data_IF_316272699650
#
_entry.id   IF_316272699650
#
_cell.length_a   1.000
_cell.length_b   1.000
_cell.length_c   1.000
_cell.angle_alpha   90.00
_cell.angle_beta   90.00
_cell.angle_gamma   90.00
#
_symmetry.space_group_name_H-M   'P 1'
#
loop_
_entity.id
_entity.type
_entity.pdbx_description
1 polymer ?
#
# COMPACT_ATOMS: atom_id res chain seq x y z
N UNK A 1 23.57 -4.55 -6.82
CA UNK A 1 24.18 -4.68 -7.98
C UNK A 1 23.84 -3.06 -8.32
N UNK A 2 24.72 -2.50 -9.56
CA UNK A 2 23.88 -1.29 -9.80
C UNK A 2 24.27 -1.64 -11.62
N UNK A 3 22.67 -0.96 -12.01
CA UNK A 3 22.55 -1.37 -13.57
C UNK A 3 22.98 0.37 -14.27
N UNK A 4 22.87 0.58 -15.09
CA UNK A 4 23.23 1.49 -16.05
C UNK A 4 21.98 1.90 -16.83
N UNK A 5 21.42 3.21 -17.23
CA UNK A 5 20.24 3.69 -17.41
C UNK A 5 21.04 4.64 -18.49
N UNK A 6 20.98 4.65 -20.19
CA UNK A 6 20.91 5.56 -21.19
C UNK A 6 19.07 6.10 -21.19
N UNK A 7 19.48 7.17 -21.45
CA UNK A 7 17.78 8.13 -21.82
C UNK A 7 18.17 9.56 -22.49
N UNK A 8 17.08 9.52 -23.67
CA UNK A 8 16.88 10.59 -24.35
C UNK A 8 16.21 11.64 -23.71
N UNK A 9 16.39 12.94 -23.37
CA UNK A 9 15.69 13.43 -23.20
C UNK A 9 15.31 15.41 -23.53
N UNK A 10 15.01 16.26 -23.73
CA UNK A 10 14.70 17.28 -24.01
C UNK A 10 15.97 17.81 -23.61
N UNK A 11 16.83 19.00 -24.17
CA UNK A 11 18.14 19.52 -24.02
C UNK A 11 17.38 20.51 -23.26
N UNK A 12 16.04 21.65 -23.19
CA UNK A 12 15.82 22.52 -22.91
C UNK A 12 15.50 22.12 -20.86
N UNK A 13 14.91 20.64 -21.13
CA UNK A 13 14.85 20.11 -19.67
C UNK A 13 16.23 19.73 -19.21
N UNK A 14 17.27 19.25 -19.52
CA UNK A 14 18.23 18.71 -18.96
C UNK A 14 18.95 20.01 -18.34
N UNK A 15 18.93 21.13 -19.12
CA UNK A 15 19.23 22.68 -18.84
C UNK A 15 18.86 22.58 -17.42
N UNK A 16 17.56 22.55 -17.50
CA UNK A 16 16.90 22.97 -15.85
C UNK A 16 17.31 22.15 -15.16
N UNK A 17 17.61 21.05 -15.58
CA UNK A 17 17.56 19.54 -14.34
C UNK A 17 19.16 20.51 -13.81
N UNK A 18 19.99 20.75 -14.83
CA UNK A 18 21.55 20.39 -14.44
C UNK A 18 21.33 21.96 -13.42
N UNK A 19 20.61 23.18 -13.49
CA UNK A 19 20.59 24.71 -12.74
C UNK A 19 19.47 23.76 -11.61
N UNK A 20 18.89 23.07 -11.59
CA UNK A 20 18.28 22.71 -10.25
C UNK A 20 19.67 22.19 -9.07
N UNK A 21 19.81 20.76 -9.77
CA UNK A 21 20.65 20.04 -9.21
C UNK A 21 22.16 20.84 -8.68
N UNK A 22 22.65 21.78 -9.04
CA UNK A 22 23.42 22.48 -8.56
C UNK A 22 23.19 23.69 -7.65
N UNK A 23 21.78 23.73 -7.90
CA UNK A 23 21.66 24.74 -6.52
C UNK A 23 21.03 23.86 -5.05
N UNK A 24 20.31 22.37 -5.64
CA UNK A 24 20.47 21.75 -4.90
C UNK A 24 21.48 21.08 -3.85
N UNK A 25 22.47 21.08 -4.24
CA UNK A 25 23.80 20.46 -4.22
C UNK A 25 23.64 18.64 -4.21
N UNK A 26 22.38 18.38 -5.03
CA UNK A 26 22.61 16.95 -5.66
C UNK A 26 22.96 16.45 -6.82
N UNK A 27 23.40 14.89 -7.20
CA UNK A 27 23.49 14.64 -8.63
C UNK A 27 21.59 14.37 -8.96
N UNK A 28 22.20 14.47 -10.16
CA UNK A 28 20.77 14.04 -11.66
C UNK A 28 20.64 12.92 -11.70
N UNK A 29 21.69 11.99 -11.33
CA UNK A 29 21.35 10.16 -10.80
C UNK A 29 20.87 10.30 -9.70
N UNK A 30 21.02 10.68 -8.76
CA UNK A 30 20.62 11.06 -7.43
C UNK A 30 18.93 11.55 -7.37
N UNK A 31 18.43 12.40 -8.27
CA UNK A 31 17.29 13.07 -8.32
C UNK A 31 16.30 12.19 -9.11
N UNK A 32 17.15 11.58 -10.22
CA UNK A 32 16.38 9.90 -11.31
C UNK A 32 15.93 9.03 -10.17
N UNK A 33 16.98 8.46 -9.24
CA UNK A 33 16.97 7.55 -8.60
C UNK A 33 15.84 7.79 -7.34
N UNK A 34 15.85 8.58 -7.05
CA UNK A 34 14.96 9.11 -5.72
C UNK A 34 13.15 9.32 -6.45
N UNK A 35 13.20 10.19 -7.35
CA UNK A 35 11.91 9.95 -8.69
C UNK A 35 11.45 8.15 -8.69
N UNK A 36 12.51 7.67 -9.24
CA UNK A 36 11.81 6.42 -9.71
C UNK A 36 11.75 5.47 -8.27
N UNK A 37 12.32 5.67 -7.23
CA UNK A 37 11.65 5.40 -6.11
C UNK A 37 10.79 5.39 -5.23
N UNK A 38 10.35 6.57 -6.00
CA UNK A 38 9.12 7.32 -5.04
C UNK A 38 7.95 6.71 -6.06
N UNK A 39 7.67 6.28 -7.14
CA UNK A 39 7.22 5.64 -8.21
C UNK A 39 6.71 4.24 -8.10
N UNK A 40 8.02 3.97 -7.54
CA UNK A 40 8.29 1.99 -7.68
C UNK A 40 8.09 1.63 -6.55
N UNK A 41 7.56 2.12 -5.67
CA UNK A 41 7.81 1.74 -4.14
C UNK A 41 6.14 1.04 -4.34
N UNK A 42 5.98 -0.59 -4.19
CA UNK A 42 5.03 -1.59 -3.99
C UNK A 42 4.01 -0.43 -3.46
N UNK A 43 3.10 -0.60 -3.73
CA UNK A 43 1.26 -0.19 -2.76
C UNK A 43 1.87 -0.79 -1.59
N UNK A 44 1.79 0.26 -0.87
CA UNK A 44 1.69 -0.65 0.77
C UNK A 44 1.03 -1.60 1.05
N UNK A 45 1.58 -2.58 1.62
CA UNK A 45 1.04 -4.03 1.89
C UNK A 45 -0.34 -3.28 3.14
N UNK A 46 -1.28 -3.41 2.99
CA UNK A 46 -2.26 -2.84 3.94
C UNK A 46 -2.31 -2.81 5.25
N UNK A 47 -2.14 -1.79 5.92
CA UNK A 47 -1.30 -1.76 7.15
C UNK A 47 -2.96 -2.26 8.06
N UNK A 48 -2.15 -3.14 8.85
CA UNK A 48 -3.24 -4.22 9.69
C UNK A 48 -4.38 -2.82 10.73
N UNK A 49 -4.04 -1.85 10.67
CA UNK A 49 -5.22 -0.85 10.85
C UNK A 49 -6.08 -0.50 10.13
N UNK A 50 -5.62 -0.17 8.70
CA UNK A 50 -6.52 -0.13 7.76
C UNK A 50 -7.46 -1.81 7.03
N UNK A 51 -6.94 -2.25 7.68
CA UNK A 51 -7.29 -4.00 7.44
C UNK A 51 -8.52 -4.25 8.54
N UNK A 52 -8.07 -3.57 9.47
CA UNK A 52 -9.27 -3.63 10.79
C UNK A 52 -10.29 -2.52 10.71
N UNK A 53 -9.99 -1.40 9.74
CA UNK A 53 -11.04 -0.38 9.67
C UNK A 53 -11.60 -0.71 8.43
N UNK A 54 -11.22 -1.72 7.44
CA UNK A 54 -12.22 -2.77 6.74
C UNK A 54 -12.65 -3.33 6.62
N UNK A 55 -12.85 -4.21 8.16
CA UNK A 55 -13.59 -5.73 8.67
C UNK A 55 -15.18 -5.22 8.29
N UNK A 56 -15.64 -5.50 7.84
CA UNK A 56 -17.16 -5.42 7.93
C UNK A 56 -17.85 -5.59 8.81
N UNK A 57 -18.63 -4.84 9.97
CA UNK A 57 -19.20 -4.76 11.06
C UNK A 57 -20.21 -6.26 10.83
N UNK A 58 -20.20 -7.02 12.10
CA UNK A 58 -20.81 -8.39 11.57
C UNK A 58 -22.15 -7.87 12.13
N UNK A 59 -22.75 -8.18 11.18
CA UNK A 59 -24.51 -8.33 11.21
C UNK A 59 -25.22 -8.82 12.52
N UNK A 60 -24.96 -8.62 13.76
CA UNK A 60 -25.40 -9.86 14.80
C UNK A 60 -26.90 -8.81 15.50
N UNK A 61 -28.07 -10.09 15.49
CA UNK A 61 -29.25 -9.55 15.97
C UNK A 61 -28.99 -8.87 17.20
N UNK A 62 -28.82 -8.03 17.45
CA UNK A 62 -28.95 -7.96 19.19
C UNK A 62 -29.92 -8.58 20.37
N UNK A 63 -31.04 -8.81 19.83
CA UNK A 63 -32.56 -9.31 20.41
C UNK A 63 -32.15 -11.01 20.43
N UNK A 64 -31.22 -11.31 19.59
CA UNK A 64 -31.25 -13.01 19.56
C UNK A 64 -30.37 -13.33 21.00
N UNK A 65 -31.10 -14.68 21.63
CA UNK A 65 -30.54 -15.38 22.70
C UNK A 65 -29.48 -16.17 21.94
N UNK A 66 -28.56 -15.59 22.11
CA UNK A 66 -26.89 -16.13 21.28
C UNK A 66 -26.70 -17.72 21.53
N UNK A 67 -27.45 -17.66 23.02
CA UNK A 67 -27.21 -19.10 24.09
C UNK A 67 -28.33 -20.59 23.19
N UNK A 68 -29.63 -20.02 23.16
CA UNK A 68 -30.26 -20.96 22.93
C UNK A 68 -29.71 -20.98 21.24
N UNK A 69 -29.65 -20.16 20.28
CA UNK A 69 -29.29 -20.46 19.16
C UNK A 69 -28.31 -21.31 19.04
N UNK A 70 -26.78 -20.92 19.72
CA UNK A 70 -25.35 -21.86 20.03
C UNK A 70 -25.94 -23.17 19.80
N UNK A 71 -26.83 -23.55 21.03
CA UNK A 71 -27.05 -25.17 21.72
C UNK A 71 -28.29 -25.84 20.52
N UNK A 72 -28.97 -25.03 19.77
CA UNK A 72 -29.99 -25.35 18.60
C UNK A 72 -29.32 -25.86 17.74
N UNK A 73 -28.10 -24.58 17.18
CA UNK A 73 -27.36 -25.56 15.78
C UNK A 73 -26.40 -26.24 16.34
N UNK A 74 -25.90 -26.82 17.79
CA UNK A 74 -24.82 -27.72 17.95
C UNK A 74 -25.49 -29.61 17.76
N UNK A 75 -27.17 -29.18 18.09
CA UNK A 75 -27.98 -30.60 18.18
C UNK A 75 -28.37 -30.44 16.81
N UNK A 76 -28.56 -29.77 15.87
CA UNK A 76 -28.55 -29.46 14.76
C UNK A 76 -27.75 -30.63 14.10
N UNK A 77 -26.40 -29.95 14.62
CA UNK A 77 -25.26 -30.41 13.73
C UNK A 77 -24.32 -31.57 14.10
N UNK A 78 -24.70 -32.15 15.33
CA UNK A 78 -24.44 -32.94 15.99
C UNK A 78 -24.90 -34.11 16.96
N UNK A 79 -26.60 -33.23 16.36
CA UNK A 79 -27.69 -34.17 17.08
C UNK A 79 -27.18 -36.19 16.56
N UNK A 80 -27.41 -37.26 17.37
CA UNK A 80 -27.23 -38.19 17.42
C UNK A 80 -28.90 -38.89 17.09
#
# INVERSE_FOLDING_TARGET
MKARLNLTIDETLLSHIKAYSKSKKVSISELVEQYVLSISKPAKQQNIIDMVEKLKSAKFNVNADLKKDFYEEQTSKYGC
#
